data_IF_834978828576
#
_entry.id   IF_834978828576
#
_cell.length_a   1.000
_cell.length_b   1.000
_cell.length_c   1.000
_cell.angle_alpha   90.00
_cell.angle_beta   90.00
_cell.angle_gamma   90.00
#
_symmetry.space_group_name_H-M   'P 1'
#
loop_
_entity.id
_entity.type
_entity.pdbx_description
1 polymer ?
#
# COMPACT_ATOMS: atom_id res chain seq x y z
N UNK A 1 0.07 -20.91 -2.95
CA UNK A 1 0.24 -19.81 -4.18
C UNK A 1 -0.72 -19.66 -4.99
N UNK A 2 -1.91 -18.99 -4.46
CA UNK A 2 -3.17 -18.42 -5.39
C UNK A 2 -2.49 -17.44 -6.46
N UNK A 3 -1.78 -17.78 -7.53
CA UNK A 3 -1.89 -16.49 -8.61
C UNK A 3 -3.04 -16.43 -9.48
N UNK A 4 -3.40 -15.58 -9.29
CA UNK A 4 -4.64 -15.43 -10.02
C UNK A 4 -4.53 -15.36 -11.47
N UNK A 5 -4.70 -16.45 -12.38
CA UNK A 5 -4.29 -16.44 -14.25
C UNK A 5 -5.03 -15.43 -14.55
N UNK A 6 -4.41 -14.41 -15.22
CA UNK A 6 -4.82 -13.18 -15.96
C UNK A 6 -5.52 -13.48 -17.39
N UNK A 7 -7.07 -13.91 -17.69
CA UNK A 7 -7.15 -14.19 -18.97
C UNK A 7 -6.82 -13.40 -19.77
N UNK A 8 -5.66 -14.15 -21.20
CA UNK A 8 -4.63 -13.49 -22.13
C UNK A 8 -5.07 -12.53 -22.60
N UNK A 9 -6.46 -11.87 -22.85
CA UNK A 9 -6.44 -11.09 -23.67
C UNK A 9 -6.41 -9.54 -22.97
N UNK A 10 -6.17 -8.81 -21.79
CA UNK A 10 -6.20 -7.89 -21.35
C UNK A 10 -4.62 -7.58 -21.20
N UNK A 11 -3.87 -6.38 -22.00
CA UNK A 11 -2.62 -5.70 -21.68
C UNK A 11 -2.43 -5.27 -20.65
N UNK A 12 -1.18 -5.27 -19.99
CA UNK A 12 -0.67 -4.25 -18.89
C UNK A 12 -1.19 -3.00 -19.10
N UNK A 13 -1.10 -1.82 -18.56
CA UNK A 13 -1.52 -0.69 -18.72
C UNK A 13 -0.07 0.10 -18.50
N UNK A 14 0.79 0.94 -19.44
CA UNK A 14 1.91 1.23 -19.37
C UNK A 14 1.47 3.10 -19.26
N UNK A 15 1.30 3.18 -19.17
CA UNK A 15 0.05 5.10 -19.53
C UNK A 15 -0.71 5.30 -18.39
N UNK A 16 -0.51 4.89 -17.72
CA UNK A 16 -1.58 4.98 -16.44
C UNK A 16 -2.87 4.69 -16.45
N UNK A 17 -3.38 4.73 -17.61
CA UNK A 17 -5.24 4.13 -17.81
C UNK A 17 -5.11 3.27 -17.84
N UNK A 18 -7.08 2.63 -17.52
CA UNK A 18 -7.29 1.06 -17.31
C UNK A 18 -8.86 1.29 -17.85
N UNK A 19 -9.36 -0.09 -18.44
CA UNK A 19 -10.65 -0.36 -19.17
C UNK A 19 -10.19 -1.55 -20.42
N UNK A 20 -11.29 -1.35 -21.63
CA UNK A 20 -11.40 -1.99 -22.39
C UNK A 20 -10.02 -1.88 -23.22
N UNK A 21 -9.90 -0.44 -23.32
CA UNK A 21 -9.14 0.13 -24.16
C UNK A 21 -7.44 0.26 -23.59
N UNK A 22 -7.36 0.29 -22.44
CA UNK A 22 -5.90 0.61 -21.78
C UNK A 22 -4.91 -0.92 -21.04
N UNK A 23 -6.21 -1.80 -21.10
CA UNK A 23 -6.07 -3.09 -20.41
C UNK A 23 -5.85 -2.70 -18.39
N UNK A 24 -5.32 -3.66 -18.03
CA UNK A 24 -5.24 -3.95 -16.39
C UNK A 24 -3.94 -3.13 -16.16
N UNK A 25 -4.68 -2.05 -14.71
CA UNK A 25 -3.34 -1.92 -14.11
C UNK A 25 -2.29 -2.25 -13.44
N UNK A 26 -1.16 -2.01 -13.82
CA UNK A 26 0.28 -2.59 -13.39
C UNK A 26 0.53 -2.65 -11.59
N UNK A 27 1.23 -3.35 -11.33
CA UNK A 27 1.67 -3.28 -9.71
C UNK A 27 0.15 -4.09 -8.79
N UNK A 28 -0.56 -4.54 -9.22
CA UNK A 28 -2.37 -4.47 -8.52
C UNK A 28 -2.90 -3.47 -7.84
N UNK A 29 -2.63 -2.37 -8.53
CA UNK A 29 -3.37 -1.30 -8.62
C UNK A 29 -4.96 -1.49 -9.08
N UNK A 30 -6.03 -0.01 -8.82
CA UNK A 30 -7.06 -0.76 -8.95
C UNK A 30 -7.28 0.62 -10.27
N UNK A 31 -8.58 -0.06 -10.95
CA UNK A 31 -8.81 0.57 -12.04
C UNK A 31 -10.08 1.86 -11.39
N UNK A 32 -10.07 2.79 -11.42
CA UNK A 32 -11.08 3.67 -11.38
C UNK A 32 -12.35 3.60 -11.88
N UNK A 33 -13.81 3.91 -11.78
CA UNK A 33 -14.95 4.42 -12.53
C UNK A 33 -14.21 4.95 -14.03
N UNK A 34 -13.21 5.95 -14.21
CA UNK A 34 -12.95 7.24 -15.01
C UNK A 34 -11.76 6.37 -15.58
N UNK A 35 -10.93 5.14 -15.17
CA UNK A 35 -10.42 4.38 -16.05
C UNK A 35 -9.10 4.82 -15.96
N UNK A 36 -8.50 5.04 -14.29
CA UNK A 36 -7.54 5.16 -14.18
C UNK A 36 -6.82 4.73 -12.77
N UNK A 37 -5.42 4.14 -13.20
CA UNK A 37 -5.13 3.48 -12.00
C UNK A 37 -4.07 4.43 -10.84
N UNK A 38 -4.53 3.52 -9.36
CA UNK A 38 -4.39 3.90 -8.10
C UNK A 38 -4.47 3.25 -7.23
N UNK A 39 -4.17 3.91 -5.89
CA UNK A 39 -4.30 2.95 -4.76
C UNK A 39 -5.45 3.29 -3.47
N UNK A 40 -5.32 5.00 -3.99
CA UNK A 40 -6.60 5.14 -3.10
C UNK A 40 -7.92 5.17 -3.01
N UNK A 41 -8.98 5.40 -2.20
CA UNK A 41 -10.50 5.31 -2.21
C UNK A 41 -10.65 5.89 -3.49
N UNK A 42 -10.46 6.65 -4.02
CA UNK A 42 -10.96 6.87 -5.19
C UNK A 42 -10.59 6.32 -6.35
N UNK A 43 -9.83 5.52 -6.62
CA UNK A 43 -9.26 4.64 -7.33
C UNK A 43 -10.09 2.49 -7.44
N UNK A 44 -10.00 2.41 -6.01
CA UNK A 44 -10.63 1.32 -5.51
C UNK A 44 -11.92 1.00 -4.93
N UNK A 45 -12.59 2.55 -4.84
CA UNK A 45 -14.01 2.15 -3.38
C UNK A 45 -14.74 2.10 -4.92
N UNK A 46 -15.75 2.85 -4.49
CA UNK A 46 -16.92 2.58 -5.10
C UNK A 46 -16.87 2.83 -7.18
N UNK A 47 -17.68 1.72 -7.79
CA UNK A 47 -17.16 2.05 -9.39
C UNK A 47 -16.23 1.81 -9.83
N UNK A 48 -15.01 1.11 -8.91
CA UNK A 48 -14.08 0.95 -9.70
C UNK A 48 -13.90 -0.62 -10.30
N UNK A 49 -13.37 -0.78 -11.84
CA UNK A 49 -13.44 -1.86 -12.20
C UNK A 49 -12.79 -2.69 -12.59
N UNK A 50 -13.14 -3.91 -12.13
CA UNK A 50 -12.91 -5.18 -11.23
C UNK A 50 -12.24 -6.26 -12.69
N UNK A 51 -12.23 -5.93 -13.51
CA UNK A 51 -11.77 -6.73 -14.36
C UNK A 51 -10.20 -5.67 -15.01
N UNK A 52 -10.42 -4.78 -14.52
CA UNK A 52 -9.18 -4.35 -15.15
C UNK A 52 -8.21 -3.63 -13.88
N UNK A 53 -8.69 -3.71 -12.46
CA UNK A 53 -8.02 -3.66 -11.47
C UNK A 53 -8.34 -4.10 -10.00
N UNK A 54 -7.64 -4.33 -9.04
CA UNK A 54 -7.66 -4.79 -8.04
C UNK A 54 -8.62 -4.44 -6.75
N UNK A 55 -10.16 -4.17 -6.69
CA UNK A 55 -11.10 -3.26 -6.68
C UNK A 55 -11.24 -3.82 -5.20
N UNK A 56 -11.99 -3.25 -4.11
CA UNK A 56 -12.10 -3.52 -3.23
C UNK A 56 -11.13 -4.35 -1.87
N UNK A 57 -9.60 -3.85 -2.95
CA UNK A 57 -8.57 -3.88 -1.51
C UNK A 57 -8.00 -2.33 -2.25
N UNK A 58 -8.41 -2.06 -1.51
CA UNK A 58 -8.17 -0.32 -1.45
C UNK A 58 -7.04 -0.78 -0.07
N UNK A 59 -5.58 -0.91 -1.52
CA UNK A 59 -4.41 -0.83 -0.87
C UNK A 59 -4.06 0.92 -0.13
N UNK A 60 -4.81 1.04 0.80
CA UNK A 60 -3.94 1.78 2.07
C UNK A 60 -3.00 1.34 2.03
N UNK A 61 -1.84 2.19 1.65
CA UNK A 61 0.20 1.70 1.73
C UNK A 61 -0.17 0.78 2.76
N UNK A 62 0.00 -0.14 2.77
CA UNK A 62 0.09 -1.75 3.68
C UNK A 62 1.17 -1.15 4.70
N UNK A 63 0.23 -1.04 5.34
CA UNK A 63 0.86 -1.61 7.10
C UNK A 63 -0.27 -1.97 7.49
N UNK A 64 -0.58 -3.02 6.70
CA UNK A 64 -1.82 -3.95 7.71
C UNK A 64 -1.19 -5.04 8.61
N UNK A 65 -1.33 -4.32 9.79
CA UNK A 65 -2.54 -5.38 11.14
C UNK A 65 -2.36 -4.63 12.48
N UNK A 66 -3.65 -3.66 13.18
CA UNK A 66 -3.40 -3.73 14.37
C UNK A 66 -4.70 -2.71 14.50
N UNK A 67 -5.43 -3.08 14.84
CA UNK A 67 -6.96 -2.22 15.43
C UNK A 67 -6.76 -1.11 16.33
N UNK A 68 -5.81 -0.12 16.37
CA UNK A 68 -5.52 1.29 16.50
C UNK A 68 -5.22 2.16 15.59
N UNK A 69 -5.99 3.30 15.10
CA UNK A 69 -5.75 4.07 13.80
C UNK A 69 -4.09 4.98 14.53
N UNK A 70 -3.32 4.58 15.15
CA UNK A 70 -2.23 5.49 15.44
C UNK A 70 -1.70 6.26 14.33
N UNK A 71 -1.19 7.59 14.72
CA UNK A 71 -0.75 8.62 13.93
C UNK A 71 0.34 8.20 13.37
N UNK A 72 0.76 8.92 12.10
CA UNK A 72 1.88 8.81 11.46
C UNK A 72 2.89 9.77 12.02
N UNK A 73 4.36 9.11 12.31
CA UNK A 73 4.93 10.36 13.20
C UNK A 73 6.53 10.25 12.46
N UNK A 74 7.10 11.50 12.74
CA UNK A 74 8.95 11.08 12.08
C UNK A 74 10.04 11.01 13.59
N UNK A 75 9.35 11.19 14.71
CA UNK A 75 9.54 11.20 16.15
C UNK A 75 9.59 10.23 16.92
N UNK A 76 8.47 9.86 17.43
CA UNK A 76 8.44 8.74 18.17
C UNK A 76 7.64 7.54 17.45
N UNK A 77 7.70 6.02 18.22
CA UNK A 77 6.59 5.58 17.82
C UNK A 77 6.35 3.75 18.44
N UNK A 78 5.74 3.17 18.22
CA UNK A 78 5.50 1.57 18.87
C UNK A 78 3.53 1.91 19.34
N UNK A 79 3.60 0.91 20.28
CA UNK A 79 2.36 0.21 20.47
C UNK A 79 1.54 1.59 21.15
N UNK A 80 0.39 2.12 21.08
CA UNK A 80 -0.43 3.47 21.43
C UNK A 80 0.07 4.56 21.19
N UNK A 81 1.44 4.85 20.38
CA UNK A 81 2.09 5.67 20.08
C UNK A 81 2.04 6.21 18.62
N UNK A 82 2.74 5.23 17.47
CA UNK A 82 2.41 6.48 16.46
C UNK A 82 3.33 4.80 15.18
N UNK A 83 3.14 5.27 14.18
CA UNK A 83 3.83 4.64 12.90
C UNK A 83 4.76 5.19 12.20
N UNK A 84 5.71 4.91 12.12
CA UNK A 84 6.74 5.83 11.35
C UNK A 84 6.90 5.99 10.07
N UNK A 85 6.98 7.60 9.44
CA UNK A 85 6.96 8.26 8.33
C UNK A 85 7.43 7.31 7.24
N UNK A 86 7.23 6.75 6.08
CA UNK A 86 7.43 6.28 5.28
C UNK A 86 9.06 6.26 4.58
N UNK A 87 9.74 5.08 4.98
CA UNK A 87 11.02 4.73 4.67
C UNK A 87 11.59 4.80 6.33
N UNK A 88 11.24 4.95 7.26
CA UNK A 88 11.79 5.05 8.52
C UNK A 88 11.48 4.11 9.20
N UNK A 89 12.36 3.61 9.92
CA UNK A 89 12.10 2.30 11.16
C UNK A 89 12.07 2.48 12.52
N UNK A 90 11.02 1.79 13.20
CA UNK A 90 11.05 2.26 14.35
C UNK A 90 11.78 1.19 15.05
N UNK A 91 12.73 2.05 16.02
CA UNK A 91 13.12 1.61 16.88
C UNK A 91 13.20 0.76 17.76
N UNK A 92 14.04 -0.15 18.66
CA UNK A 92 13.38 -0.82 20.03
C UNK A 92 13.40 0.38 21.37
N UNK A 93 13.45 1.43 20.91
CA UNK A 93 13.19 2.26 22.16
C UNK A 93 12.17 3.21 21.75
N UNK A 94 11.28 3.09 20.45
CA UNK A 94 10.22 3.51 20.25
C UNK A 94 10.33 5.48 19.42
N UNK A 95 11.41 5.59 18.81
CA UNK A 95 11.63 6.19 17.92
C UNK A 95 11.91 5.63 16.62
N UNK A 96 11.64 6.76 15.99
CA UNK A 96 11.85 6.84 13.93
C UNK A 96 12.88 7.33 13.30
N UNK A 97 13.83 6.80 12.90
CA UNK A 97 15.42 7.06 12.32
C UNK A 97 15.35 6.27 10.98
N UNK A 98 16.41 6.75 10.43
CA UNK A 98 16.65 5.63 8.90
C UNK A 98 18.31 5.05 9.11
N UNK A 99 19.01 5.32 10.43
CA UNK A 99 20.07 4.51 10.82
C UNK A 99 19.76 3.36 11.40
N UNK A 100 21.23 2.90 11.07
CA UNK A 100 21.32 1.34 11.89
C UNK A 100 20.76 1.23 13.62
N UNK A 101 20.91 2.11 14.31
CA UNK A 101 20.46 2.65 15.38
C UNK A 101 19.04 2.09 15.90
N UNK A 102 18.21 2.78 15.13
CA UNK A 102 16.94 2.20 14.26
C UNK A 102 16.79 1.33 13.22
N UNK A 103 16.98 0.81 12.85
CA UNK A 103 16.89 -0.28 11.62
C UNK A 103 17.11 -1.84 11.82
N UNK A 104 18.33 -1.32 12.29
CA UNK A 104 19.13 -3.40 12.91
C UNK A 104 18.11 -3.66 14.16
N UNK A 105 18.85 -4.79 14.84
CA UNK A 105 18.31 -5.35 16.29
C UNK A 105 17.34 -4.84 16.67
N UNK A 106 15.95 -5.39 16.62
CA UNK A 106 15.25 -4.56 17.46
C UNK A 106 14.29 -4.01 16.86
N UNK A 107 14.58 -4.01 15.51
CA UNK A 107 13.52 -2.84 15.02
C UNK A 107 12.06 -3.12 15.18
N UNK A 108 11.26 -2.36 15.92
CA UNK A 108 9.55 -2.78 15.60
C UNK A 108 8.83 -2.73 14.48
N UNK A 109 8.98 -3.65 13.57
CA UNK A 109 7.91 -4.01 11.66
C UNK A 109 6.67 -3.66 12.27
N UNK A 110 6.21 -3.61 13.00
CA UNK A 110 4.56 -3.29 12.54
C UNK A 110 4.66 -1.82 13.01
N UNK A 111 5.44 -1.20 13.31
CA UNK A 111 5.40 0.64 13.12
C UNK A 111 6.44 1.22 12.68
N UNK A 112 7.43 0.43 11.67
CA UNK A 112 8.37 1.01 10.92
C UNK A 112 8.67 0.05 9.69
N UNK A 113 9.68 0.76 8.87
CA UNK A 113 10.45 -0.38 7.79
C UNK A 113 11.80 -1.03 8.40
N UNK A 114 11.40 -1.94 8.73
CA UNK A 114 12.86 -2.65 9.05
C UNK A 114 12.82 -3.96 7.99
#
# INVERSE_FOLDING_TARGET
PNTKTIPTNYKISTDGYCGPNHGICPNNKCCSKYGYCGITNEYCGEGCQRDYGNCGKITKPTNSMGNTSLPVSSDACGPGVAVCATGLCCSKYGYCGSTESYCGAGCQREYGYC
#
